data_IF_421426870950
#
_entry.id   IF_421426870950
#
_cell.length_a   1.000
_cell.length_b   1.000
_cell.length_c   1.000
_cell.angle_alpha   90.00
_cell.angle_beta   90.00
_cell.angle_gamma   90.00
#
_symmetry.space_group_name_H-M   'P 1'
#
loop_
_entity.id
_entity.type
_entity.pdbx_description
1 polymer ?
#
# COMPACT_ATOMS: atom_id res chain seq x y z
N UNK A 1 49.02 8.66 37.88
CA UNK A 1 47.64 8.92 38.20
C UNK A 1 47.17 10.40 37.67
N UNK A 2 47.16 9.96 36.32
CA UNK A 2 46.55 11.50 35.38
C UNK A 2 45.53 10.92 34.67
N UNK A 3 45.39 9.60 33.96
CA UNK A 3 44.57 9.19 33.03
C UNK A 3 42.89 9.26 33.20
N UNK A 4 42.38 9.28 34.05
CA UNK A 4 40.72 9.45 34.20
C UNK A 4 40.07 10.69 34.56
N UNK A 5 40.89 11.57 34.56
CA UNK A 5 40.55 13.15 35.23
C UNK A 5 40.73 13.56 34.25
N UNK A 6 41.81 13.51 33.21
CA UNK A 6 41.80 13.64 31.71
C UNK A 6 40.44 13.51 30.53
N UNK A 7 40.14 12.33 30.59
CA UNK A 7 39.14 11.74 30.16
C UNK A 7 37.95 12.03 30.64
N UNK A 8 37.35 11.84 31.97
CA UNK A 8 36.14 13.27 32.04
C UNK A 8 36.24 14.65 31.67
N UNK A 9 37.13 15.14 31.95
CA UNK A 9 36.92 17.12 31.49
C UNK A 9 37.38 16.74 29.75
N UNK A 10 37.59 15.52 28.99
CA UNK A 10 36.90 15.75 27.45
C UNK A 10 35.78 15.32 27.16
N UNK A 11 35.51 14.28 28.05
CA UNK A 11 33.93 13.95 28.00
C UNK A 11 32.78 14.88 27.83
N UNK A 12 33.04 15.66 29.10
CA UNK A 12 32.07 16.41 29.34
C UNK A 12 32.18 17.98 28.91
N UNK A 13 33.62 18.30 27.48
CA UNK A 13 33.41 19.17 26.59
C UNK A 13 32.60 18.64 25.42
N UNK A 14 33.17 17.70 25.32
CA UNK A 14 32.18 17.11 24.09
C UNK A 14 30.94 17.10 24.14
N UNK A 15 29.88 16.44 25.26
CA UNK A 15 28.60 16.07 25.78
C UNK A 15 28.08 17.82 25.62
N UNK A 16 28.35 19.00 26.24
CA UNK A 16 28.35 20.10 25.92
C UNK A 16 28.17 20.91 24.68
N UNK A 17 28.78 20.24 23.83
CA UNK A 17 29.09 20.70 22.59
C UNK A 17 27.61 20.02 21.55
N UNK A 18 27.35 19.00 21.70
CA UNK A 18 26.44 18.14 21.56
C UNK A 18 24.70 18.70 22.08
N UNK A 19 24.76 19.38 22.78
CA UNK A 19 23.31 19.52 23.54
C UNK A 19 22.90 21.05 22.46
N UNK A 20 23.56 21.61 22.02
CA UNK A 20 22.85 22.57 21.54
C UNK A 20 22.64 22.93 19.86
N UNK A 21 23.23 22.38 19.18
CA UNK A 21 23.22 21.80 17.73
C UNK A 21 22.37 20.87 17.03
N UNK A 22 21.43 20.14 17.26
CA UNK A 22 20.74 19.42 16.37
C UNK A 22 19.89 18.69 16.70
N UNK A 23 18.83 19.59 17.93
CA UNK A 23 17.29 19.36 17.53
C UNK A 23 16.61 19.42 15.98
N UNK A 24 17.14 20.34 15.38
CA UNK A 24 16.55 20.78 14.21
C UNK A 24 17.40 19.51 12.97
N UNK A 25 17.50 18.40 13.38
CA UNK A 25 18.35 17.33 12.58
C UNK A 25 17.60 16.16 12.33
N UNK A 26 16.51 15.89 13.19
CA UNK A 26 15.36 14.99 13.47
C UNK A 26 14.36 15.59 12.48
N UNK A 27 13.83 17.02 12.67
CA UNK A 27 12.65 17.37 11.99
C UNK A 27 12.98 17.10 10.51
N UNK A 28 13.96 17.25 9.80
CA UNK A 28 14.67 17.41 8.31
C UNK A 28 14.80 16.33 8.29
N UNK A 29 15.57 15.67 8.58
CA UNK A 29 15.58 14.14 8.28
C UNK A 29 14.30 13.45 7.76
N UNK A 30 12.85 13.74 8.99
CA UNK A 30 11.54 13.06 8.25
C UNK A 30 11.15 13.79 7.19
N UNK A 31 11.45 15.14 7.23
CA UNK A 31 11.27 15.45 5.41
C UNK A 31 11.65 15.38 4.22
N UNK A 32 13.15 14.55 4.64
CA UNK A 32 14.00 14.04 3.45
C UNK A 32 13.18 12.62 2.93
N UNK A 33 12.44 11.86 4.02
CA UNK A 33 11.71 10.58 3.68
C UNK A 33 10.83 11.32 2.23
N UNK A 34 10.58 11.01 1.19
CA UNK A 34 9.88 11.12 0.01
C UNK A 34 8.74 10.64 0.62
N UNK A 35 7.51 11.21 0.73
CA UNK A 35 6.19 10.04 0.77
C UNK A 35 5.90 9.83 2.33
N UNK A 36 6.76 10.37 3.37
CA UNK A 36 6.53 9.69 4.85
C UNK A 36 5.13 10.79 5.16
N UNK A 37 4.33 11.61 4.45
CA UNK A 37 3.34 12.16 4.65
C UNK A 37 2.48 12.19 3.49
N UNK A 38 2.65 11.11 2.57
CA UNK A 38 1.93 11.17 1.02
C UNK A 38 0.69 10.03 1.36
N UNK A 39 -0.32 10.40 1.22
CA UNK A 39 -1.26 8.72 0.87
C UNK A 39 -0.75 8.38 -0.04
N UNK A 40 -1.09 6.97 -0.17
CA UNK A 40 -1.11 6.24 -1.49
C UNK A 40 -2.08 6.26 -2.24
N UNK A 41 -1.65 6.39 -3.66
CA UNK A 41 -2.68 6.54 -4.65
C UNK A 41 -2.78 5.05 -4.81
N UNK A 42 -4.52 4.76 -4.39
CA UNK A 42 -4.56 3.45 -4.45
C UNK A 42 -6.17 2.97 -5.11
N UNK A 43 -6.37 2.47 -6.00
CA UNK A 43 -6.93 2.22 -7.10
C UNK A 43 -8.13 0.75 -6.18
N UNK A 44 -9.37 0.49 -6.19
CA UNK A 44 -9.41 -0.98 -5.58
C UNK A 44 -10.42 -1.96 -6.95
N UNK A 45 -10.39 -2.71 -6.76
CA UNK A 45 -10.69 -4.25 -8.25
C UNK A 45 -11.72 -4.75 -7.39
N UNK A 46 -12.87 -4.60 -7.77
CA UNK A 46 -14.09 -5.38 -6.63
C UNK A 46 -14.17 -5.08 -5.42
N UNK A 47 -15.16 -3.95 -5.49
CA UNK A 47 -15.58 -2.59 -4.67
C UNK A 47 -17.04 -3.05 -4.00
N UNK A 48 -17.71 -4.45 -4.37
CA UNK A 48 -18.28 -5.15 -3.67
C UNK A 48 -18.28 -6.18 -2.53
N UNK A 49 -20.03 -5.62 -1.46
CA UNK A 49 -18.91 -6.90 -0.46
C UNK A 49 -17.88 -6.96 -0.17
N UNK A 50 -17.15 -7.82 0.12
CA UNK A 50 -15.99 -8.33 0.79
C UNK A 50 -14.87 -6.71 0.64
N UNK A 51 -14.66 -6.97 -1.09
CA UNK A 51 -14.11 -5.79 -1.65
C UNK A 51 -14.56 -4.22 -1.34
N UNK A 52 -15.38 -4.12 -0.93
CA UNK A 52 -15.97 -2.86 -0.42
C UNK A 52 -16.00 -2.88 0.99
N UNK A 53 -15.69 -3.96 1.98
CA UNK A 53 -15.49 -3.45 3.38
C UNK A 53 -13.51 -3.46 3.27
N UNK A 54 -12.67 -4.04 2.28
CA UNK A 54 -11.50 -4.03 2.20
C UNK A 54 -11.25 -2.52 1.72
N UNK A 55 -11.94 -1.81 0.56
CA UNK A 55 -12.11 -0.58 0.36
C UNK A 55 -12.03 0.72 1.89
N UNK A 56 -13.32 0.00 2.40
CA UNK A 56 -13.72 0.94 3.51
C UNK A 56 -12.19 1.35 4.70
N UNK A 57 -11.96 -0.12 4.88
CA UNK A 57 -10.89 -0.29 5.52
C UNK A 57 -9.77 0.34 5.08
N UNK A 58 -9.34 0.47 4.25
CA UNK A 58 -7.86 1.02 3.47
C UNK A 58 -8.22 2.74 3.74
N UNK A 59 -9.08 3.42 3.05
CA UNK A 59 -9.85 4.33 3.33
C UNK A 59 -9.68 5.19 4.92
N UNK A 60 -10.16 4.17 5.72
CA UNK A 60 -10.37 4.78 7.35
C UNK A 60 -9.35 4.66 7.90
N UNK A 61 -7.62 4.16 7.45
CA UNK A 61 -6.28 4.41 7.66
C UNK A 61 -5.80 5.39 7.65
N UNK A 62 -6.82 6.92 7.02
CA UNK A 62 -5.82 7.92 6.78
C UNK A 62 -4.91 7.82 5.34
N UNK A 63 -3.91 6.57 4.89
CA UNK A 63 -3.23 6.66 4.37
C UNK A 63 -2.95 6.79 3.21
N UNK A 64 -4.75 6.17 2.77
CA UNK A 64 -5.06 5.94 1.12
C UNK A 64 -5.64 6.87 0.74
N UNK A 65 -5.32 7.27 -0.66
CA UNK A 65 -6.19 8.57 -1.60
C UNK A 65 -6.97 7.14 -2.53
N UNK A 66 -8.14 7.13 -2.57
CA UNK A 66 -8.91 6.23 -3.59
C UNK A 66 -8.86 6.96 -5.12
N UNK A 67 -7.89 6.49 -6.12
CA UNK A 67 -8.13 7.49 -6.90
C UNK A 67 -8.87 6.63 -8.16
N UNK A 68 -9.54 5.37 -8.19
CA UNK A 68 -10.02 4.76 -8.95
C UNK A 68 -10.68 3.25 -8.22
N UNK A 69 -11.98 3.17 -8.77
CA UNK A 69 -12.93 1.92 -8.37
C UNK A 69 -13.65 1.05 -9.58
N UNK A 70 -12.86 -0.22 -9.70
CA UNK A 70 -12.92 -0.95 -10.35
C UNK A 70 -14.13 -1.83 -10.55
N UNK A 71 -15.26 -2.92 -10.89
CA UNK A 71 -16.66 -3.71 -11.04
C UNK A 71 -16.93 -4.07 -11.79
N UNK A 72 -17.53 -5.13 -12.37
CA UNK A 72 -17.77 -5.49 -12.77
C UNK A 72 -19.70 -5.55 -13.12
N UNK A 73 -19.87 -5.73 -12.02
CA UNK A 73 -21.19 -4.81 -11.89
C UNK A 73 -21.53 -3.70 -10.94
N UNK A 74 -21.46 -2.62 -11.77
CA UNK A 74 -21.53 -1.53 -11.72
C UNK A 74 -22.81 -1.16 -11.08
N UNK A 75 -23.50 -1.80 -11.71
CA UNK A 75 -25.37 -1.80 -10.88
C UNK A 75 -25.49 -1.99 -10.05
N UNK A 76 -25.40 -3.06 -9.32
CA UNK A 76 -25.35 -3.65 -7.83
C UNK A 76 -24.98 -2.95 -6.31
N UNK A 77 -26.75 -2.78 -5.89
CA UNK A 77 -26.74 -1.92 -4.47
C UNK A 77 -25.09 -1.20 -3.86
N UNK A 78 -24.37 -2.48 -3.57
CA UNK A 78 -23.45 -2.11 -2.45
C UNK A 78 -22.26 -1.72 -3.71
N UNK A 79 -22.26 -1.54 -4.65
CA UNK A 79 -21.29 -1.22 -5.73
C UNK A 79 -21.30 0.04 -5.98
N UNK A 80 -23.02 0.43 -6.16
CA UNK A 80 -23.12 1.93 -6.16
C UNK A 80 -23.26 2.97 -4.96
N UNK A 81 -23.00 2.23 -3.54
CA UNK A 81 -23.00 2.88 -2.32
C UNK A 81 -21.28 3.12 -2.41
N UNK A 82 -20.79 2.51 -2.91
CA UNK A 82 -19.24 2.69 -2.85
C UNK A 82 -18.93 3.86 -3.84
N UNK A 83 -19.04 3.69 -5.09
CA UNK A 83 -19.16 4.27 -6.34
C UNK A 83 -19.67 6.14 -5.57
N UNK A 84 -20.71 6.10 -5.05
CA UNK A 84 -21.35 7.30 -4.75
C UNK A 84 -20.24 7.82 -3.17
N UNK A 85 -19.63 7.15 -2.64
CA UNK A 85 -18.74 7.70 -1.22
C UNK A 85 -17.52 7.90 -1.24
N UNK A 86 -17.41 7.54 -2.55
CA UNK A 86 -15.92 7.93 -3.97
C UNK A 86 -16.55 8.52 -5.07
N UNK A 87 -17.10 9.33 -4.69
CA UNK A 87 -17.36 10.30 -6.12
C UNK A 87 -16.28 10.71 -6.87
N UNK A 88 -15.48 11.42 -6.03
CA UNK A 88 -14.30 12.06 -7.06
C UNK A 88 -13.10 10.86 -7.69
N UNK A 89 -13.26 9.47 -7.47
CA UNK A 89 -12.68 8.12 -8.17
C UNK A 89 -12.97 8.28 -9.01
N UNK A 90 -11.98 8.09 -10.30
CA UNK A 90 -12.45 7.18 -11.63
C UNK A 90 -13.27 5.95 -11.84
N UNK A 91 -14.23 5.71 -12.60
CA UNK A 91 -14.72 4.45 -12.52
C UNK A 91 -14.35 3.78 -13.60
N UNK A 92 -14.69 2.41 -13.49
CA UNK A 92 -13.94 1.60 -14.64
C UNK A 92 -15.25 0.23 -14.55
N UNK A 93 -15.33 -0.35 -15.58
CA UNK A 93 -15.79 -1.58 -15.41
C UNK A 93 -14.85 -2.87 -16.00
N UNK A 94 -13.40 -2.82 -15.95
CA UNK A 94 -12.42 -3.49 -17.22
C UNK A 94 -11.37 -2.85 -16.16
N UNK A 95 -10.92 -4.09 -15.16
CA UNK A 95 -9.21 -3.48 -14.65
C UNK A 95 -8.34 -3.56 -15.32
N UNK A 96 -7.96 -4.54 -16.67
CA UNK A 96 -7.25 -3.67 -17.72
C UNK A 96 -6.99 -2.40 -18.28
N UNK A 97 -8.46 -2.02 -18.29
CA UNK A 97 -8.31 -0.60 -18.89
C UNK A 97 -8.02 0.48 -18.07
N UNK A 98 -8.96 -0.06 -16.48
CA UNK A 98 -8.36 1.06 -15.58
C UNK A 98 -6.89 1.48 -15.35
N UNK A 99 -5.86 0.06 -15.26
CA UNK A 99 -4.68 0.49 -15.42
C UNK A 99 -3.96 0.98 -16.53
N UNK A 100 -4.59 0.57 -17.72
CA UNK A 100 -4.04 1.30 -18.88
C UNK A 100 -4.08 2.91 -19.10
N UNK A 101 -5.34 3.55 -18.47
CA UNK A 101 -5.72 4.45 -18.45
C UNK A 101 -5.56 5.60 -17.57
N UNK A 102 -5.63 4.47 -16.23
CA UNK A 102 -5.25 5.63 -14.92
C UNK A 102 -3.87 5.44 -14.13
N UNK A 103 -3.36 4.08 -14.92
CA UNK A 103 -1.92 3.90 -14.42
C UNK A 103 -0.81 4.68 -13.83
N UNK A 104 -1.02 5.58 -14.70
CA UNK A 104 0.42 6.76 -14.06
C UNK A 104 -0.04 7.13 -12.91
N UNK A 105 -1.58 7.37 -12.48
CA UNK A 105 -1.95 8.07 -11.30
C UNK A 105 -1.90 7.04 -9.55
N UNK A 106 -1.58 5.85 -10.28
CA UNK A 106 -2.27 4.35 -9.22
C UNK A 106 -0.42 4.10 -9.07
N UNK A 107 -0.55 3.91 -7.70
CA UNK A 107 0.39 3.65 -6.84
C UNK A 107 0.65 2.12 -5.63
N UNK A 108 -0.69 1.55 -5.89
CA UNK A 108 -1.54 0.51 -5.21
C UNK A 108 -2.34 0.16 -5.78
N UNK A 109 -3.08 -1.45 -5.90
CA UNK A 109 -3.99 -1.66 -5.95
C UNK A 109 -4.59 -2.65 -4.91
N UNK A 110 -5.72 -2.54 -4.38
CA UNK A 110 -6.82 -3.62 -3.76
C UNK A 110 -7.50 -4.66 -4.65
N UNK A 111 -7.57 -6.03 -4.60
CA UNK A 111 -7.84 -6.97 -5.04
C UNK A 111 -8.95 -7.67 -4.26
N UNK A 112 -10.07 -7.50 -4.40
CA UNK A 112 -11.24 -7.86 -3.94
C UNK A 112 -12.36 -8.57 -4.72
N UNK A 113 -12.61 -9.07 -5.71
CA UNK A 113 -13.02 -9.85 -6.90
C UNK A 113 -13.08 -11.57 -6.40
N UNK A 114 -14.12 -11.94 -6.64
CA UNK A 114 -14.21 -13.65 -6.62
C UNK A 114 -12.42 -13.80 -7.11
N UNK A 115 -11.87 -15.29 -6.19
CA UNK A 115 -10.70 -15.96 -6.22
C UNK A 115 -10.02 -16.84 -7.31
N UNK A 116 -10.89 -16.41 -8.56
CA UNK A 116 -11.00 -17.19 -9.93
C UNK A 116 -9.59 -16.02 -10.88
N UNK A 117 -10.13 -14.67 -10.39
CA UNK A 117 -9.47 -13.73 -10.87
C UNK A 117 -7.97 -12.60 -10.23
N UNK A 118 -8.33 -13.27 -9.17
CA UNK A 118 -6.67 -12.67 -8.24
C UNK A 118 -5.38 -13.08 -8.86
N UNK A 119 -5.40 -14.20 -9.47
CA UNK A 119 -3.91 -14.12 -10.20
C UNK A 119 -4.04 -13.45 -10.85
N UNK A 120 -4.98 -13.04 -12.16
CA UNK A 120 -4.55 -12.62 -13.33
C UNK A 120 -4.05 -11.10 -13.28
N UNK A 121 -5.40 -10.77 -11.94
CA UNK A 121 -4.71 -9.10 -11.62
C UNK A 121 -3.99 -8.75 -11.09
N UNK A 122 -3.60 -9.45 -10.20
CA UNK A 122 -2.33 -9.46 -9.20
C UNK A 122 -1.20 -9.16 -9.90
N UNK A 123 -0.79 -10.18 -10.89
CA UNK A 123 0.50 -10.43 -12.18
C UNK A 123 0.43 -9.47 -13.04
N UNK A 124 -1.05 -8.99 -13.51
CA UNK A 124 -0.87 -7.56 -13.91
C UNK A 124 -0.29 -6.30 -13.42
N UNK A 125 -0.67 -6.16 -12.13
CA UNK A 125 -0.30 -4.69 -11.60
C UNK A 125 0.69 -4.83 -11.12
N UNK A 126 1.64 -6.27 -10.78
CA UNK A 126 3.19 -6.24 -10.35
C UNK A 126 4.15 -6.04 -11.60
N UNK A 127 3.54 -6.68 -12.97
CA UNK A 127 4.34 -6.16 -14.20
C UNK A 127 4.10 -4.79 -14.67
N UNK A 128 3.53 -4.09 -13.98
CA UNK A 128 2.72 -2.70 -14.13
C UNK A 128 4.02 -1.84 -12.87
N UNK A 129 4.48 -2.19 -11.95
CA UNK A 129 4.93 -1.74 -10.88
C UNK A 129 4.08 -1.69 -9.91
N UNK A 130 2.91 -1.74 -9.72
CA UNK A 130 1.72 -1.39 -8.59
C UNK A 130 1.91 -2.19 -7.85
N UNK A 131 2.36 -1.89 -5.92
CA UNK A 131 1.90 -2.47 -5.03
C UNK A 131 0.71 -3.19 -4.87
N UNK A 132 0.44 -4.36 -4.35
CA UNK A 132 -0.52 -5.10 -4.41
C UNK A 132 -0.97 -5.31 -3.43
N UNK A 133 -2.38 -5.21 -2.58
CA UNK A 133 -3.27 -6.00 -1.77
C UNK A 133 -3.80 -7.44 -2.05
N UNK A 134 -4.00 -8.42 -1.84
CA UNK A 134 -5.05 -8.99 -2.93
C UNK A 134 -5.66 -10.00 -1.33
N UNK A 135 -6.93 -10.15 -1.79
CA UNK A 135 -7.78 -10.89 -0.69
C UNK A 135 -7.37 -12.44 -1.00
N UNK A 136 -7.36 -13.24 0.25
CA UNK A 136 -7.29 -14.93 0.34
C UNK A 136 -8.68 -15.61 -0.73
N UNK A 137 -8.31 -16.69 -0.99
CA UNK A 137 -6.88 -17.49 -1.38
C UNK A 137 -6.27 -16.43 -2.31
N UNK A 138 -4.69 -16.61 -2.11
CA UNK A 138 -4.20 -15.96 -3.43
C UNK A 138 -3.98 -16.24 -4.72
N UNK A 139 -4.70 -17.41 -4.77
CA UNK A 139 -5.26 -17.83 -6.02
C UNK A 139 -5.16 -19.30 -5.85
N UNK A 140 -6.13 -19.35 -7.23
CA UNK A 140 -6.72 -20.83 -7.05
C UNK A 140 -5.40 -22.16 -7.09
N UNK A 141 -4.63 -22.14 -7.62
CA UNK A 141 -3.77 -23.51 -7.89
C UNK A 141 -2.46 -22.73 -7.68
N UNK A 142 -1.86 -24.25 -6.97
CA UNK A 142 -0.45 -24.31 -6.37
C UNK A 142 0.91 -23.80 -7.74
N UNK A 143 0.22 -24.36 -8.76
CA UNK A 143 1.04 -23.34 -9.99
C UNK A 143 1.08 -22.10 -9.84
N UNK A 144 -0.37 -21.20 -10.24
CA UNK A 144 -0.62 -19.40 -9.96
C UNK A 144 0.10 -19.30 -8.86
N UNK A 145 -0.13 -19.86 -7.74
CA UNK A 145 1.03 -19.38 -6.45
C UNK A 145 2.43 -19.74 -6.66
N UNK A 146 2.92 -19.91 -7.39
CA UNK A 146 4.13 -20.36 -7.64
C UNK A 146 4.53 -19.44 -8.66
N UNK A 147 3.90 -19.15 -9.81
CA UNK A 147 4.06 -18.13 -10.55
C UNK A 147 4.18 -16.53 -9.84
N UNK A 148 3.15 -16.04 -8.72
CA UNK A 148 2.82 -14.97 -8.48
C UNK A 148 4.49 -15.13 -6.95
N UNK A 149 4.82 -16.01 -6.79
CA UNK A 149 5.87 -16.03 -5.48
C UNK A 149 7.36 -15.55 -6.64
N UNK A 150 6.66 -16.21 -7.99
CA UNK A 150 8.62 -15.50 -8.92
C UNK A 150 7.89 -14.53 -9.42
N UNK A 151 7.21 -13.73 -9.63
CA UNK A 151 6.66 -12.51 -9.72
C UNK A 151 7.33 -11.49 -8.56
N UNK A 152 6.89 -11.85 -7.78
CA UNK A 152 7.31 -11.17 -6.38
C UNK A 152 8.96 -10.93 -6.07
N UNK A 153 9.41 -11.67 -6.60
CA UNK A 153 10.91 -11.87 -6.55
C UNK A 153 11.31 -11.42 -7.45
N UNK A 154 11.24 -11.24 -8.64
CA UNK A 154 11.66 -10.50 -9.86
C UNK A 154 11.28 -9.14 -9.91
N UNK A 155 10.02 -8.77 -9.13
CA UNK A 155 9.47 -7.29 -9.13
C UNK A 155 10.08 -6.63 -7.55
N UNK A 156 11.04 -6.68 -7.53
CA UNK A 156 10.97 -6.58 -5.81
C UNK A 156 11.23 -5.41 -5.10
N UNK A 157 10.50 -4.06 -6.30
CA UNK A 157 10.13 -2.84 -5.45
C UNK A 157 8.82 -3.17 -5.43
N UNK A 158 8.16 -4.14 -5.78
CA UNK A 158 6.87 -3.86 -5.84
C UNK A 158 6.42 -4.94 -3.94
N UNK A 159 5.36 -4.45 -3.05
CA UNK A 159 5.29 -4.54 -2.40
C UNK A 159 3.65 -5.13 -2.25
N UNK A 160 3.65 -6.37 -1.82
CA UNK A 160 2.86 -7.38 -1.99
C UNK A 160 1.94 -8.27 -1.01
N UNK A 161 0.96 -8.07 -0.74
CA UNK A 161 0.04 -8.58 0.26
C UNK A 161 -0.84 -9.17 0.12
N UNK A 162 -0.83 -10.55 1.07
CA UNK A 162 -2.13 -10.73 1.12
C UNK A 162 -3.09 -10.96 1.94
N UNK A 163 -4.39 -10.51 1.78
CA UNK A 163 -5.57 -11.03 2.96
C UNK A 163 -5.35 -11.69 3.98
N UNK A 164 -5.77 -11.87 5.11
CA UNK A 164 -5.31 -12.74 6.54
C UNK A 164 -6.58 -12.19 7.39
N UNK A 165 -8.36 -12.54 6.68
CA UNK A 165 -9.59 -12.36 7.05
C UNK A 165 -9.57 -13.43 8.20
N UNK A 166 -10.03 -13.03 9.34
CA UNK A 166 -10.40 -14.44 10.74
C UNK A 166 -8.64 -14.73 11.45
N UNK A 167 -7.96 -13.55 11.33
CA UNK A 167 -6.48 -14.13 11.90
C UNK A 167 -6.49 -12.98 12.27
N UNK A 168 -6.85 -11.99 12.29
CA UNK A 168 -6.19 -10.71 12.94
C UNK A 168 -7.18 -9.73 14.11
N UNK A 169 -8.60 -10.43 14.00
CA UNK A 169 -9.43 -10.40 15.23
C UNK A 169 -9.30 -10.95 16.06
N UNK A 170 -9.01 -10.40 17.36
CA UNK A 170 -9.09 -10.30 18.73
C UNK A 170 -9.88 -10.89 19.91
#
# INVERSE_FOLDING_TARGET
>A
MSSRRKFIKSASLATAGIAVGNWSASAKSYSRIIGANKKVNLACIGIGNRGGEILNTLNDTGLANIVALCDIDMGAPHTQKNMEQFSGAKKFQNFREMLDKAGNEIEAVSVGVPDFSHFPITMMAMGLGKHVYVEKPMARTFYEIELMMAAAKKYSKVVTQMGNQGHSEA
#
